data_IF_319132385264
#
_entry.id   IF_319132385264
#
_cell.length_a   1.000
_cell.length_b   1.000
_cell.length_c   1.000
_cell.angle_alpha   90.00
_cell.angle_beta   90.00
_cell.angle_gamma   90.00
#
_symmetry.space_group_name_H-M   'P 1'
#
loop_
_entity.id
_entity.type
_entity.pdbx_description
1 polymer ?
#
# COMPACT_ATOMS: atom_id res chain seq x y z
N UNK A 1 -4.75 -18.24 17.25
CA UNK A 1 -5.05 -17.17 17.55
C UNK A 1 -6.76 -16.71 17.41
N UNK A 2 -7.32 -17.59 18.40
CA UNK A 2 -8.37 -16.92 17.82
C UNK A 2 -9.27 -15.52 17.73
N UNK A 3 -8.07 -14.75 18.37
CA UNK A 3 -8.60 -13.07 18.84
C UNK A 3 -8.51 -12.65 16.92
N UNK A 4 -8.37 -12.98 15.74
CA UNK A 4 -8.04 -12.35 14.64
C UNK A 4 -9.64 -13.26 13.88
N UNK A 5 -10.88 -13.87 14.34
CA UNK A 5 -11.38 -14.18 14.60
C UNK A 5 -12.70 -13.26 14.85
N UNK A 6 -12.41 -12.68 15.46
CA UNK A 6 -13.25 -11.58 16.68
C UNK A 6 -13.43 -10.94 16.13
N UNK A 7 -14.58 -10.25 15.30
CA UNK A 7 -15.21 -8.80 14.66
C UNK A 7 -15.16 -8.14 16.21
N UNK A 8 -14.46 -7.62 16.62
CA UNK A 8 -14.60 -6.65 18.08
C UNK A 8 -15.64 -5.45 17.17
N UNK A 9 -16.72 -5.45 17.35
CA UNK A 9 -17.45 -4.09 16.73
C UNK A 9 -16.43 -2.84 17.28
N UNK A 10 -17.01 -1.80 15.94
CA UNK A 10 -16.01 -0.49 15.98
C UNK A 10 -15.48 0.26 17.12
N UNK A 11 -17.05 0.59 17.39
CA UNK A 11 -17.31 1.25 18.99
C UNK A 11 -16.52 0.75 20.24
N UNK A 12 -16.32 -0.33 19.80
CA UNK A 12 -15.15 -1.09 20.87
C UNK A 12 -13.63 -1.64 20.43
N UNK A 13 -13.30 -0.95 19.34
CA UNK A 13 -11.81 -0.96 19.02
C UNK A 13 -10.76 -0.03 20.10
N UNK A 14 -10.22 -0.28 20.63
CA UNK A 14 -9.00 -0.21 21.48
C UNK A 14 -8.19 0.98 20.94
N UNK A 15 -8.08 1.84 21.40
CA UNK A 15 -6.49 2.52 20.72
C UNK A 15 -5.41 2.41 19.82
N UNK A 16 -5.08 0.96 21.08
CA UNK A 16 -3.93 0.17 20.29
C UNK A 16 -4.23 -0.44 19.05
N UNK A 17 -5.56 -0.81 19.43
CA UNK A 17 -5.58 -1.30 17.59
C UNK A 17 -5.81 -0.86 16.35
N UNK A 18 -5.83 0.86 17.09
CA UNK A 18 -6.19 1.51 15.68
C UNK A 18 -4.59 2.06 15.33
N UNK A 19 -3.42 2.09 16.25
CA UNK A 19 -1.99 2.07 16.09
C UNK A 19 -1.84 0.67 15.74
N UNK A 20 -2.24 -0.17 15.74
CA UNK A 20 -1.49 -1.45 15.24
C UNK A 20 -1.90 -1.83 13.36
N UNK A 21 -3.55 -1.11 13.12
CA UNK A 21 -4.01 -0.59 11.87
C UNK A 21 -3.19 0.34 10.95
N UNK A 22 -2.58 1.46 11.55
CA UNK A 22 -1.52 2.46 11.38
C UNK A 22 -0.36 1.97 10.78
N UNK A 23 0.22 1.00 11.51
CA UNK A 23 1.55 -0.11 11.13
C UNK A 23 1.15 -0.53 10.28
N UNK A 24 0.69 -1.51 10.38
CA UNK A 24 -0.07 -2.29 8.92
C UNK A 24 -0.22 -1.69 7.91
N UNK A 25 -0.77 -0.37 7.74
CA UNK A 25 -0.59 0.63 6.35
C UNK A 25 0.81 1.09 6.12
N UNK A 26 1.27 1.42 7.02
CA UNK A 26 2.83 2.06 7.08
C UNK A 26 3.68 0.92 6.28
N UNK A 27 3.77 -0.34 6.92
CA UNK A 27 3.92 -1.33 6.25
C UNK A 27 3.83 -1.67 4.90
N UNK A 28 2.72 -2.21 4.48
CA UNK A 28 2.00 -2.06 3.49
C UNK A 28 2.08 -0.78 2.55
N UNK A 29 2.42 0.02 2.80
CA UNK A 29 3.19 0.71 1.93
C UNK A 29 4.48 1.09 1.64
N UNK A 30 5.22 0.87 2.83
CA UNK A 30 6.72 0.76 2.12
C UNK A 30 6.99 -0.41 1.27
N UNK A 31 6.37 -1.66 1.80
CA UNK A 31 6.43 -2.88 1.08
C UNK A 31 6.19 -2.71 -0.84
N UNK A 32 4.94 -1.74 -0.65
CA UNK A 32 4.65 -1.79 -2.09
C UNK A 32 5.50 -0.45 -2.78
N UNK A 33 5.96 0.60 -2.08
CA UNK A 33 6.97 1.15 -2.32
C UNK A 33 8.24 0.56 -2.83
N UNK A 34 8.95 -0.12 -2.01
CA UNK A 34 9.85 -0.64 -2.48
C UNK A 34 9.86 -1.75 -3.79
N UNK A 35 9.05 -3.01 -3.37
CA UNK A 35 8.78 -3.67 -4.52
C UNK A 35 8.36 -3.00 -5.91
N UNK A 36 8.02 -1.72 -6.02
CA UNK A 36 7.56 -1.10 -7.14
C UNK A 36 9.15 -0.74 -7.77
N UNK A 37 9.93 -0.44 -6.70
CA UNK A 37 10.99 0.35 -7.40
C UNK A 37 11.76 -0.74 -8.01
N UNK A 38 11.94 -1.83 -7.31
CA UNK A 38 12.69 -2.93 -8.09
C UNK A 38 12.08 -3.39 -9.50
N UNK A 39 10.75 -3.98 -9.14
CA UNK A 39 10.43 -4.08 -10.69
C UNK A 39 10.48 -2.79 -11.37
N UNK A 40 10.42 -1.55 -11.10
CA UNK A 40 10.59 -0.45 -12.26
C UNK A 40 12.27 -0.76 -12.89
N UNK A 41 13.32 -0.70 -11.73
CA UNK A 41 14.51 -1.35 -12.13
C UNK A 41 14.66 -2.38 -12.90
N UNK A 42 13.72 -3.68 -12.41
CA UNK A 42 13.48 -4.92 -13.53
C UNK A 42 13.57 -4.37 -15.02
N UNK A 43 12.59 -3.63 -14.70
CA UNK A 43 11.85 -3.35 -16.32
C UNK A 43 13.13 -2.40 -17.05
N UNK A 44 13.46 -1.47 -16.34
CA UNK A 44 14.64 -0.81 -16.81
C UNK A 44 15.94 -1.95 -17.38
N UNK A 45 16.11 -2.80 -16.54
CA UNK A 45 17.21 -4.11 -16.90
C UNK A 45 16.60 -5.13 -18.17
N UNK A 46 15.19 -5.67 -17.70
CA UNK A 46 14.85 -6.00 -18.97
C UNK A 46 15.06 -5.20 -20.32
N UNK A 47 14.25 -4.41 -20.18
CA UNK A 47 14.51 -3.40 -21.68
C UNK A 47 15.94 -3.05 -22.05
N UNK A 48 16.83 -2.87 -21.44
CA UNK A 48 18.10 -2.75 -21.88
C UNK A 48 18.95 -4.01 -22.54
N UNK A 49 18.85 -4.97 -21.62
CA UNK A 49 19.29 -6.50 -21.98
C UNK A 49 18.74 -6.72 -23.48
N UNK A 50 17.04 -6.37 -24.17
CA UNK A 50 16.48 -7.14 -24.91
C UNK A 50 16.89 -5.97 -26.17
N UNK A 51 17.30 -4.46 -25.95
CA UNK A 51 17.56 -4.18 -26.73
C UNK A 51 18.86 -4.14 -27.57
N UNK A 52 19.69 -4.99 -27.11
CA UNK A 52 21.17 -5.73 -27.74
C UNK A 52 21.04 -6.84 -28.72
N UNK A 53 19.64 -7.57 -28.23
CA UNK A 53 19.43 -8.54 -29.15
C UNK A 53 18.97 -8.55 -30.72
N UNK A 54 19.72 -8.47 -31.61
CA UNK A 54 19.36 -8.66 -32.74
C UNK A 54 18.42 -9.56 -33.12
N UNK A 55 17.03 -9.11 -34.11
CA UNK A 55 15.96 -9.57 -34.73
C UNK A 55 16.02 -10.24 -36.09
N UNK A 56 15.28 -11.24 -36.61
CA UNK A 56 14.76 -11.59 -37.99
C UNK A 56 13.98 -10.54 -38.30
N UNK A 57 13.30 -9.97 -38.24
CA UNK A 57 12.66 -8.47 -38.74
C UNK A 57 13.29 -7.69 -38.82
N UNK A 58 12.67 -6.74 -39.37
CA UNK A 58 13.23 -4.92 -39.06
C UNK A 58 12.85 -4.47 -38.20
N UNK A 59 12.21 -4.75 -37.12
CA UNK A 59 11.40 -3.88 -36.43
C UNK A 59 12.74 -3.83 -35.54
N UNK A 60 13.09 -2.64 -35.07
CA UNK A 60 14.59 -2.02 -34.35
C UNK A 60 14.82 -2.58 -32.97
N UNK A 61 15.64 -3.22 -32.34
CA UNK A 61 15.82 -3.71 -30.90
C UNK A 61 14.83 -3.38 -29.93
N UNK A 62 15.55 -1.88 -29.91
CA UNK A 62 14.90 -1.14 -29.09
C UNK A 62 13.16 -0.75 -29.37
N UNK A 63 12.54 -0.91 -30.10
CA UNK A 63 10.88 -1.10 -29.53
C UNK A 63 10.57 -2.48 -29.27
N UNK A 64 10.96 -3.04 -29.69
CA UNK A 64 10.67 -4.74 -29.24
C UNK A 64 10.85 -5.09 -28.11
N UNK A 65 12.20 -4.07 -27.58
CA UNK A 65 12.66 -4.27 -26.42
C UNK A 65 11.29 -3.72 -25.22
N UNK A 66 10.92 -2.25 -25.42
CA UNK A 66 9.95 -1.62 -25.14
C UNK A 66 8.17 -2.64 -24.55
N UNK A 67 8.29 -2.73 -26.50
CA UNK A 67 7.08 -3.99 -25.60
C UNK A 67 6.95 -4.91 -24.68
N UNK A 68 7.82 -5.70 -24.76
CA UNK A 68 8.31 -6.54 -23.83
C UNK A 68 8.43 -5.87 -22.09
N UNK A 69 9.24 -4.75 -22.12
CA UNK A 69 8.94 -4.34 -20.87
C UNK A 69 8.11 -4.07 -20.36
N UNK A 70 6.98 -3.52 -21.26
CA UNK A 70 5.76 -2.42 -20.86
C UNK A 70 5.04 -3.32 -19.61
N UNK A 71 4.63 -4.30 -19.85
CA UNK A 71 4.20 -5.00 -18.88
C UNK A 71 5.02 -5.45 -17.55
N UNK A 72 6.33 -5.17 -17.46
CA UNK A 72 6.53 -5.22 -16.17
C UNK A 72 6.67 -3.31 -15.74
N UNK A 73 6.97 -2.91 -16.74
CA UNK A 73 6.85 -1.21 -16.33
C UNK A 73 5.55 -1.27 -15.78
N UNK A 74 4.16 -1.66 -16.08
CA UNK A 74 3.17 -1.18 -16.00
C UNK A 74 2.72 -2.35 -14.70
N UNK A 75 3.02 -3.21 -13.99
CA UNK A 75 3.72 -4.23 -12.50
C UNK A 75 3.77 -2.98 -11.82
N UNK A 76 4.88 -2.48 -11.59
CA UNK A 76 5.74 -1.05 -11.39
C UNK A 76 4.76 0.30 -10.54
N UNK A 77 3.86 0.33 -11.65
CA UNK A 77 3.30 1.70 -11.76
C UNK A 77 1.86 1.12 -10.71
N UNK A 78 1.44 0.09 -10.74
CA UNK A 78 0.23 -0.44 -10.00
C UNK A 78 0.99 -0.91 -8.68
N UNK A 79 2.09 -1.33 -8.47
CA UNK A 79 2.37 -1.38 -7.05
C UNK A 79 3.24 0.04 -6.01
N UNK A 80 3.11 1.23 -6.83
CA UNK A 80 3.07 2.33 -7.29
C UNK A 80 1.75 2.78 -6.67
N UNK A 81 0.90 2.34 -7.22
CA UNK A 81 -0.72 3.10 -7.04
C UNK A 81 -0.75 2.51 -5.92
N UNK A 82 -1.01 0.92 -5.59
CA UNK A 82 -1.00 -0.15 -4.09
C UNK A 82 -0.39 1.12 -2.86
N UNK A 83 1.00 1.28 -3.51
CA UNK A 83 1.31 2.30 -2.10
C UNK A 83 1.02 3.48 -1.67
N UNK A 84 0.38 4.26 -2.82
CA UNK A 84 -0.63 5.53 -2.21
C UNK A 84 -2.29 5.07 -1.66
N UNK A 85 -2.68 3.65 -2.22
CA UNK A 85 -3.80 3.52 -1.61
C UNK A 85 -3.90 3.11 -0.10
N UNK A 86 -2.55 2.15 0.18
CA UNK A 86 -2.51 2.65 1.54
C UNK A 86 -2.14 3.29 2.37
N UNK A 87 -1.37 4.43 1.87
CA UNK A 87 -1.41 5.79 2.43
C UNK A 87 -2.63 6.22 2.97
N UNK A 88 -3.55 5.91 2.00
CA UNK A 88 -5.03 6.98 2.47
C UNK A 88 -5.88 5.65 2.88
N UNK A 89 -5.37 4.49 3.73
CA UNK A 89 -6.67 4.11 4.81
C UNK A 89 -6.76 5.04 5.84
N UNK A 90 -5.16 5.07 6.45
CA UNK A 90 -5.48 5.75 8.00
C UNK A 90 -6.77 7.11 8.10
N UNK A 91 -6.46 7.78 7.10
CA UNK A 91 -7.41 8.97 6.27
C UNK A 91 -8.77 9.11 5.78
N UNK A 92 -8.95 7.75 5.31
CA UNK A 92 -10.59 7.00 5.56
C UNK A 92 -10.95 6.21 6.82
N UNK A 93 -10.54 5.87 7.35
CA UNK A 93 -10.63 5.31 8.77
C UNK A 93 -10.89 6.30 9.40
N UNK A 94 -9.98 7.67 9.73
CA UNK A 94 -10.51 8.45 11.06
C UNK A 94 -11.30 9.50 10.12
N UNK A 95 -11.76 9.44 8.62
CA UNK A 95 -12.92 10.59 8.55
C UNK A 95 -14.03 9.62 8.62
N UNK A 96 -14.16 8.73 8.85
CA UNK A 96 -15.48 7.87 8.93
C UNK A 96 -15.77 7.36 10.15
N UNK A 97 -14.72 7.36 10.77
CA UNK A 97 -15.30 6.72 12.41
C UNK A 97 -14.72 7.91 13.32
N UNK A 98 -14.16 9.30 12.95
CA UNK A 98 -13.98 10.62 14.35
C UNK A 98 -15.02 10.85 14.66
N UNK A 99 -15.98 10.18 14.99
CA UNK A 99 -17.26 10.72 16.07
C UNK A 99 -17.08 9.12 16.82
N UNK A 100 -17.02 8.28 16.30
CA UNK A 100 -16.39 7.18 17.24
C UNK A 100 -15.58 7.06 18.29
N UNK A 101 -14.40 7.69 17.58
CA UNK A 101 -13.19 7.70 18.33
C UNK A 101 -13.63 9.20 19.25
N UNK A 102 -14.03 9.92 18.46
CA UNK A 102 -14.12 11.06 19.72
C UNK A 102 -15.11 11.07 20.56
N UNK A 103 -16.14 10.25 20.54
CA UNK A 103 -17.27 10.00 21.75
C UNK A 103 -16.18 9.28 22.73
N UNK A 104 -15.09 8.28 22.19
CA UNK A 104 -14.48 7.51 23.45
C UNK A 104 -13.52 8.06 23.92
N UNK A 105 -13.08 9.08 23.37
CA UNK A 105 -11.80 9.76 24.27
C UNK A 105 -12.44 10.80 25.02
N UNK A 106 -14.03 11.00 24.74
CA UNK A 106 -14.59 12.30 25.81
C UNK A 106 -15.42 11.36 27.23
N UNK A 107 -15.46 9.91 26.60
CA UNK A 107 -15.74 9.00 27.67
C UNK A 107 -14.82 8.96 28.47
N UNK A 108 -13.67 8.96 27.73
CA UNK A 108 -12.66 8.69 28.65
C UNK A 108 -12.29 9.76 30.15
N UNK A 109 -12.43 11.02 29.61
CA UNK A 109 -12.26 12.04 30.39
C UNK A 109 -12.71 12.17 31.10
N UNK A 110 -14.24 11.90 30.73
CA UNK A 110 -15.53 12.12 31.84
C UNK A 110 -15.12 11.08 32.98
N UNK A 111 -14.40 9.90 32.65
CA UNK A 111 -14.45 9.01 34.18
C UNK A 111 -13.39 9.67 34.49
N UNK A 112 -12.02 10.17 34.51
CA UNK A 112 -11.21 10.59 35.05
C UNK A 112 -11.75 11.90 35.51
N UNK A 113 -12.39 12.58 35.35
CA UNK A 113 -12.96 14.09 35.99
C UNK A 113 -14.06 13.41 36.93
N UNK A 114 -14.95 12.41 36.92
CA UNK A 114 -15.66 11.89 37.71
C UNK A 114 -15.57 10.92 38.98
N UNK A 115 -14.15 11.11 38.98
CA UNK A 115 -13.67 10.22 40.40
C UNK A 115 -13.53 12.17 41.46
#
# INVERSE_FOLDING_TARGET
MGSDADFTPLGDIEFENVTELFEFCELGRRVASNSGLIVMQGAYDIQQALSTIATMDRRPPHIRARRVARHARRAGELLHATQASFAKVPRAFLSEYQDVIGAKRQRKVFDMKGL
#
